data_IF_865672352155
#
_entry.id   IF_865672352155
#
_cell.length_a   1.000
_cell.length_b   1.000
_cell.length_c   1.000
_cell.angle_alpha   90.00
_cell.angle_beta   90.00
_cell.angle_gamma   90.00
#
_symmetry.space_group_name_H-M   'P 1'
#
loop_
_entity.id
_entity.type
_entity.pdbx_description
1 polymer ?
#
# COMPACT_ATOMS: atom_id res chain seq x y z
N UNK A 1 -6.43 2.84 -27.51
CA UNK A 1 -6.27 2.44 -26.00
C UNK A 1 -6.95 1.19 -25.23
N UNK A 2 -8.50 1.09 -25.84
CA UNK A 2 -8.89 -0.71 -25.08
C UNK A 2 -8.13 -2.01 -25.64
N UNK A 3 -7.18 -1.62 -26.66
CA UNK A 3 -6.86 -2.90 -27.08
C UNK A 3 -5.69 -3.20 -26.02
N UNK A 4 -5.05 -2.39 -25.44
CA UNK A 4 -3.66 -2.29 -24.89
C UNK A 4 -4.21 -2.87 -23.18
N UNK A 5 -5.38 -2.40 -23.05
CA UNK A 5 -5.53 -3.16 -21.55
C UNK A 5 -6.41 -4.21 -21.67
N UNK A 6 -7.05 -4.68 -22.61
CA UNK A 6 -7.86 -6.00 -22.83
C UNK A 6 -7.25 -7.06 -23.49
N UNK A 7 -6.19 -6.69 -23.72
CA UNK A 7 -4.81 -7.15 -24.63
C UNK A 7 -3.54 -7.63 -23.92
N UNK A 8 -3.08 -7.62 -22.61
CA UNK A 8 -1.79 -6.71 -22.11
C UNK A 8 -0.71 -7.92 -22.50
N UNK A 9 -0.86 -8.95 -23.62
CA UNK A 9 0.02 -9.85 -23.88
C UNK A 9 0.48 -9.23 -25.27
N UNK A 10 -0.16 -9.10 -25.75
CA UNK A 10 -0.31 -8.05 -27.13
C UNK A 10 0.91 -6.98 -26.84
N UNK A 11 0.23 -6.05 -26.03
CA UNK A 11 0.66 -5.03 -25.63
C UNK A 11 2.53 -5.09 -25.06
N UNK A 12 2.50 -5.77 -24.10
CA UNK A 12 3.82 -6.46 -23.97
C UNK A 12 4.84 -6.82 -25.29
N UNK A 13 3.95 -7.58 -26.13
CA UNK A 13 5.03 -7.57 -27.65
C UNK A 13 5.43 -6.40 -28.73
N UNK A 14 4.05 -5.49 -28.09
CA UNK A 14 4.48 -4.25 -29.67
C UNK A 14 5.38 -3.43 -28.72
N UNK A 15 5.07 -3.06 -27.44
CA UNK A 15 5.54 -2.04 -26.42
C UNK A 15 6.77 -2.39 -25.71
N UNK A 16 7.83 -2.88 -26.09
CA UNK A 16 8.86 -3.26 -24.86
C UNK A 16 9.08 -2.47 -23.38
N UNK A 17 9.03 -1.18 -23.77
CA UNK A 17 8.68 -0.65 -22.66
C UNK A 17 7.74 -0.61 -21.18
N UNK A 18 6.78 -1.31 -21.71
CA UNK A 18 6.11 -1.80 -20.50
C UNK A 18 6.12 -2.79 -20.14
N UNK A 19 6.92 -3.51 -20.67
CA UNK A 19 7.58 -4.83 -19.71
C UNK A 19 8.35 -4.33 -18.68
N UNK A 20 9.56 -3.13 -18.82
CA UNK A 20 10.25 -2.66 -18.07
C UNK A 20 9.21 -2.35 -16.78
N UNK A 21 7.86 -1.51 -16.58
CA UNK A 21 7.26 -0.65 -15.76
C UNK A 21 6.75 -2.20 -14.97
N UNK A 22 6.79 -3.50 -15.63
CA UNK A 22 6.12 -4.70 -15.07
C UNK A 22 7.52 -5.35 -13.99
N UNK A 23 8.56 -5.24 -14.47
CA UNK A 23 10.03 -5.78 -14.10
C UNK A 23 10.23 -4.45 -12.62
N UNK A 24 10.50 -3.68 -13.13
CA UNK A 24 10.30 -2.16 -11.71
C UNK A 24 8.74 -2.60 -10.85
N UNK A 25 8.52 -2.67 -11.20
CA UNK A 25 7.09 -3.01 -10.19
C UNK A 25 7.28 -4.19 -9.18
N UNK A 26 7.83 -5.49 -9.70
CA UNK A 26 7.95 -6.40 -8.96
C UNK A 26 10.05 -6.61 -8.28
N UNK A 27 10.47 -5.44 -8.85
CA UNK A 27 11.97 -5.34 -7.87
C UNK A 27 11.49 -4.70 -6.72
N UNK A 28 10.40 -3.53 -6.90
CA UNK A 28 10.27 -2.32 -5.64
C UNK A 28 9.50 -3.30 -4.79
N UNK A 29 8.68 -4.33 -4.69
CA UNK A 29 7.94 -5.31 -4.34
C UNK A 29 8.93 -5.97 -3.49
N UNK A 30 9.75 -6.26 -4.07
CA UNK A 30 11.29 -7.25 -3.51
C UNK A 30 11.94 -6.53 -2.46
N UNK A 31 12.19 -5.34 -2.91
CA UNK A 31 12.71 -4.31 -2.26
C UNK A 31 12.41 -4.34 -1.04
N UNK A 32 10.59 -3.85 -1.04
CA UNK A 32 10.04 -3.24 0.20
C UNK A 32 10.15 -4.40 1.23
N UNK A 33 10.03 -5.75 0.62
CA UNK A 33 10.66 -7.02 1.79
C UNK A 33 11.63 -6.90 2.29
N UNK A 34 12.59 -6.76 1.45
CA UNK A 34 13.72 -7.09 2.30
C UNK A 34 13.80 -5.65 3.30
N UNK A 35 13.50 -4.48 2.91
CA UNK A 35 13.30 -3.49 4.40
C UNK A 35 13.13 -3.11 5.35
N UNK A 36 11.57 -4.09 4.77
CA UNK A 36 10.99 -4.64 6.06
C UNK A 36 11.17 -5.65 7.18
N UNK A 37 11.81 -6.75 6.50
CA UNK A 37 12.60 -8.13 6.93
C UNK A 37 13.96 -7.31 7.66
N UNK A 38 14.54 -6.60 7.66
CA UNK A 38 16.07 -5.98 8.06
C UNK A 38 15.23 -5.15 9.03
N UNK A 39 14.17 -4.15 8.78
CA UNK A 39 13.99 -3.86 10.11
C UNK A 39 12.98 -4.59 11.39
N UNK A 40 12.99 -5.97 10.69
CA UNK A 40 12.51 -6.81 12.37
C UNK A 40 11.12 -7.32 11.70
N UNK A 41 10.28 -6.75 10.45
CA UNK A 41 8.65 -7.02 10.17
C UNK A 41 8.88 -8.39 9.75
N UNK A 42 7.86 -9.71 10.39
CA UNK A 42 7.69 -10.59 9.53
C UNK A 42 6.25 -10.77 8.54
N UNK A 43 6.93 -10.80 7.36
CA UNK A 43 5.63 -10.98 6.48
C UNK A 43 4.82 -12.17 6.85
N UNK A 44 3.67 -11.84 6.77
CA UNK A 44 1.83 -13.08 7.12
C UNK A 44 1.62 -12.94 5.95
N UNK A 45 0.22 -14.06 6.41
CA UNK A 45 -0.58 -14.35 5.09
C UNK A 45 -2.36 -14.55 5.79
N UNK A 46 -2.71 -13.31 6.04
CA UNK A 46 -4.34 -12.98 6.33
C UNK A 46 -5.47 -14.05 5.55
N UNK A 47 -6.63 -14.33 6.26
CA UNK A 47 -7.27 -14.80 5.16
C UNK A 47 -8.29 -13.40 4.37
N UNK A 48 -8.33 -13.94 3.07
CA UNK A 48 -8.83 -13.36 2.08
C UNK A 48 -10.39 -13.36 2.11
N UNK A 49 -10.95 -14.46 2.71
CA UNK A 49 -12.53 -14.59 2.66
C UNK A 49 -12.36 -14.54 4.37
N UNK A 50 -13.90 -13.32 4.68
CA UNK A 50 -13.96 -13.39 5.86
C UNK A 50 -15.46 -13.09 6.02
N UNK A 51 -15.95 -13.54 7.76
CA UNK A 51 -17.63 -13.63 8.07
C UNK A 51 -17.82 -12.44 8.13
N UNK A 52 -16.84 -11.58 8.74
CA UNK A 52 -17.29 -10.36 9.19
C UNK A 52 -16.37 -8.81 8.30
N UNK A 53 -16.96 -8.18 7.45
CA UNK A 53 -16.52 -7.18 6.54
C UNK A 53 -15.50 -6.09 7.75
N UNK A 54 -14.28 -5.65 7.58
CA UNK A 54 -13.67 -4.28 8.29
C UNK A 54 -12.83 -4.10 7.73
N UNK A 55 -11.77 -3.20 8.71
CA UNK A 55 -10.57 -2.36 9.15
C UNK A 55 -10.95 -1.40 7.95
N UNK A 56 -11.76 -1.13 6.91
CA UNK A 56 -12.23 0.47 6.27
C UNK A 56 -13.54 0.43 6.04
N UNK A 57 -13.32 1.60 5.38
CA UNK A 57 -14.86 2.42 4.74
C UNK A 57 -15.42 1.82 3.88
N UNK A 58 -15.71 0.72 3.09
CA UNK A 58 -15.88 0.10 1.39
C UNK A 58 -16.53 -0.73 1.24
N UNK A 59 -17.19 -0.97 0.36
CA UNK A 59 -18.48 -2.08 0.35
C UNK A 59 -17.84 -3.03 0.00
N UNK A 60 -18.40 -4.35 0.37
CA UNK A 60 -17.64 -5.32 0.44
C UNK A 60 -17.84 -6.33 -1.04
N UNK A 61 -17.22 -7.26 -1.98
CA UNK A 61 -18.08 -8.60 -2.56
C UNK A 61 -18.13 -9.33 -1.43
N UNK A 62 -19.61 -9.88 -1.86
CA UNK A 62 -19.72 -10.95 -1.18
C UNK A 62 -20.18 -12.30 -2.08
N UNK A 63 -19.79 -12.97 -1.57
CA UNK A 63 -19.73 -15.07 -1.77
C UNK A 63 -20.24 -15.73 -0.73
N UNK A 64 -20.86 -17.08 -1.43
CA UNK A 64 -21.21 -17.74 -0.54
C UNK A 64 -20.87 -19.03 -0.57
N UNK A 65 -20.33 -19.17 0.65
CA UNK A 65 -19.82 -20.35 1.29
C UNK A 65 -20.61 -21.77 1.48
N UNK A 66 -20.92 -23.15 0.61
CA UNK A 66 -21.86 -23.55 -0.15
C UNK A 66 -21.78 -24.89 0.94
N UNK A 67 -20.42 -25.45 1.69
CA UNK A 67 -20.56 -26.59 2.33
C UNK A 67 -20.93 -26.00 4.01
N UNK A 68 -20.79 -24.42 4.31
CA UNK A 68 -21.38 -23.62 5.83
C UNK A 68 -22.81 -23.32 5.46
N UNK A 69 -22.87 -22.92 4.24
CA UNK A 69 -23.88 -22.20 4.11
C UNK A 69 -24.26 -20.50 4.88
N UNK A 70 -23.10 -20.12 4.55
CA UNK A 70 -23.07 -18.74 5.07
C UNK A 70 -22.84 -17.86 3.79
N UNK A 71 -23.14 -16.61 4.17
CA UNK A 71 -22.60 -15.69 2.79
C UNK A 71 -20.99 -15.35 3.87
N UNK A 72 -19.88 -15.05 2.55
CA UNK A 72 -18.59 -14.43 3.18
C UNK A 72 -17.96 -13.24 2.52
N UNK A 73 -17.46 -12.64 2.73
CA UNK A 73 -16.68 -10.94 2.63
C UNK A 73 -15.53 -11.39 2.05
N UNK A 74 -15.24 -10.73 0.58
CA UNK A 74 -13.34 -10.59 -0.20
C UNK A 74 -12.82 -9.62 1.27
N UNK A 75 -12.10 -9.44 1.54
CA UNK A 75 -11.48 -8.45 2.54
C UNK A 75 -11.23 -7.03 1.69
N UNK A 76 -11.36 -6.12 2.60
CA UNK A 76 -11.06 -4.42 2.39
C UNK A 76 -10.22 -4.25 2.97
N UNK A 77 -9.72 -4.83 3.45
CA UNK A 77 -8.75 -4.37 4.34
C UNK A 77 -7.56 -5.23 4.89
N UNK A 78 -6.67 -5.19 5.38
CA UNK A 78 -5.60 -6.10 6.40
C UNK A 78 -5.67 -5.90 7.71
N UNK A 79 -5.92 -5.12 8.00
CA UNK A 79 -5.98 -4.10 9.59
C UNK A 79 -6.40 -5.27 10.30
N UNK A 80 -7.43 -5.39 10.57
CA UNK A 80 -8.17 -6.52 11.50
C UNK A 80 -7.47 -7.55 11.57
N UNK A 81 -6.90 -8.74 10.90
CA UNK A 81 -6.02 -9.79 10.90
C UNK A 81 -4.89 -9.25 11.47
N UNK A 82 -4.04 -8.34 10.98
CA UNK A 82 -2.96 -8.17 11.35
C UNK A 82 -2.90 -8.01 12.66
N UNK A 83 -3.70 -6.97 13.41
CA UNK A 83 -3.92 -6.31 14.76
C UNK A 83 -3.93 -7.28 15.73
N UNK A 84 -4.64 -8.48 15.06
CA UNK A 84 -5.12 -9.57 16.22
C UNK A 84 -3.49 -10.30 16.23
N UNK A 85 -2.58 -10.52 15.28
CA UNK A 85 -1.27 -10.91 15.03
C UNK A 85 -0.52 -10.55 16.46
N UNK A 86 -0.75 -8.91 16.40
CA UNK A 86 -0.16 -8.56 17.51
C UNK A 86 -0.41 -8.75 18.57
N UNK A 87 -1.68 -8.79 18.77
CA UNK A 87 -2.65 -9.09 20.23
C UNK A 87 -2.25 -11.10 20.66
N UNK A 88 -1.71 -11.32 19.67
CA UNK A 88 -1.38 -12.97 20.11
C UNK A 88 0.01 -12.87 20.30
N UNK A 89 0.64 -11.66 20.35
CA UNK A 89 2.27 -11.54 20.83
C UNK A 89 3.14 -11.53 19.54
N UNK A 90 3.14 -11.01 18.36
CA UNK A 90 3.64 -10.78 17.33
C UNK A 90 4.39 -9.42 17.52
N UNK A 91 5.51 -9.62 17.74
CA UNK A 91 6.19 -7.27 17.84
C UNK A 91 5.77 -6.47 16.39
N UNK A 92 6.41 -7.27 15.32
CA UNK A 92 5.70 -6.91 14.28
C UNK A 92 5.75 -7.71 13.24
N UNK A 93 4.23 -7.25 12.38
CA UNK A 93 3.99 -7.86 11.48
C UNK A 93 3.81 -7.03 10.22
N UNK A 94 3.88 -7.76 8.87
CA UNK A 94 3.18 -7.06 7.81
C UNK A 94 2.40 -7.79 6.71
N UNK A 95 1.81 -7.51 5.72
CA UNK A 95 1.20 -8.05 4.63
C UNK A 95 0.65 -7.41 3.44
N UNK A 96 1.59 -8.22 2.23
CA UNK A 96 1.54 -7.13 0.98
C UNK A 96 0.10 -8.41 0.30
N UNK A 97 -0.88 -8.17 -0.01
CA UNK A 97 -1.55 -8.37 -0.09
C UNK A 97 -2.97 -8.21 -1.03
N UNK A 98 -3.73 -8.52 -1.61
CA UNK A 98 -5.00 -8.32 -2.50
C UNK A 98 -6.43 -7.83 -1.27
N UNK A 99 -6.30 -6.60 -2.12
CA UNK A 99 -8.00 -6.55 -0.91
C UNK A 99 -9.29 -6.11 -2.14
N UNK A 100 -10.29 -6.01 -1.90
CA UNK A 100 -11.10 -5.87 -2.91
C UNK A 100 -12.25 -5.09 -2.23
N UNK A 101 -12.96 -4.06 -3.12
CA UNK A 101 -13.58 -3.01 -2.70
C UNK A 101 -14.43 -2.93 -4.03
N UNK A 102 -15.77 -3.31 -3.68
CA UNK A 102 -16.46 -2.79 -4.62
C UNK A 102 -17.72 -1.61 -5.01
N UNK A 103 -16.86 -0.75 -5.16
CA UNK A 103 -17.25 0.39 -5.89
C UNK A 103 -16.60 0.81 -7.22
N UNK A 104 -16.95 1.92 -7.13
CA UNK A 104 -16.56 2.41 -8.95
C UNK A 104 -15.05 2.66 -9.32
N UNK A 105 -14.88 2.36 -10.43
CA UNK A 105 -13.54 2.43 -11.23
C UNK A 105 -13.60 3.57 -12.00
N UNK A 106 -12.24 3.96 -11.91
CA UNK A 106 -11.44 5.16 -12.65
C UNK A 106 -9.95 4.56 -12.94
N UNK A 107 -9.43 5.87 -13.11
CA UNK A 107 -7.58 5.54 -13.60
C UNK A 107 -7.43 5.39 -12.69
N UNK A 108 -7.79 5.66 -11.66
CA UNK A 108 -6.36 5.49 -9.81
C UNK A 108 -7.33 4.37 -8.84
N UNK A 109 -8.75 4.07 -9.48
CA UNK A 109 -9.34 3.08 -8.49
C UNK A 109 -9.89 1.86 -9.30
N UNK A 110 -9.33 0.68 -8.82
CA UNK A 110 -9.80 -0.69 -9.41
C UNK A 110 -10.69 -1.25 -8.16
N UNK A 111 -11.34 -1.83 -8.32
CA UNK A 111 -11.85 -3.15 -7.37
C UNK A 111 -11.31 -4.14 -6.76
N UNK A 112 -10.08 -4.43 -7.10
CA UNK A 112 -8.95 -5.00 -6.64
C UNK A 112 -7.16 -4.72 -6.56
N UNK A 113 -6.62 -4.73 -5.69
CA UNK A 113 -5.34 -3.71 -6.01
C UNK A 113 -4.47 -4.39 -4.45
N UNK A 114 -3.34 -4.53 -5.02
CA UNK A 114 -1.88 -5.00 -3.98
C UNK A 114 -2.15 -3.78 -2.79
N UNK A 115 -2.07 -3.83 -1.27
CA UNK A 115 -2.11 -2.89 -0.55
C UNK A 115 -1.24 -3.75 0.30
N UNK A 116 -0.25 -2.62 1.05
CA UNK A 116 0.70 -2.98 1.88
C UNK A 116 0.18 -2.72 3.14
N UNK A 117 0.28 -3.60 4.45
CA UNK A 117 0.32 -3.26 5.74
C UNK A 117 0.75 -3.56 6.51
N UNK A 118 1.43 -2.69 7.33
CA UNK A 118 2.26 -3.06 8.54
C UNK A 118 2.09 -2.52 10.47
N UNK A 119 2.52 -3.26 10.95
CA UNK A 119 2.20 -2.96 12.53
C UNK A 119 2.91 -3.77 13.38
N UNK A 120 3.52 -2.77 14.77
CA UNK A 120 4.20 -2.83 15.75
C UNK A 120 4.16 -2.63 16.90
N UNK A 121 4.07 -3.49 17.91
CA UNK A 121 3.59 -3.04 19.02
C UNK A 121 5.19 -2.43 19.69
N UNK A 122 4.50 -1.74 20.84
CA UNK A 122 5.72 -0.85 21.57
C UNK A 122 6.14 0.71 20.49
N UNK A 123 5.55 0.56 19.38
CA UNK A 123 6.02 1.68 18.08
C UNK A 123 4.95 3.21 18.16
N UNK A 124 5.30 3.96 18.27
CA UNK A 124 3.75 5.47 17.88
C UNK A 124 4.45 5.84 16.35
N UNK A 125 3.70 6.56 16.10
CA UNK A 125 3.28 7.39 14.90
C UNK A 125 4.62 8.37 14.18
N UNK A 126 5.95 8.22 15.06
CA UNK A 126 6.92 8.47 14.61
C UNK A 126 7.90 7.42 13.99
N UNK A 127 7.65 6.08 14.80
CA UNK A 127 8.20 5.55 14.12
C UNK A 127 7.98 5.05 13.02
N UNK A 128 6.66 5.35 12.53
CA UNK A 128 5.59 4.78 11.55
C UNK A 128 5.64 6.15 10.36
N UNK A 129 6.61 6.91 10.88
CA UNK A 129 7.18 8.21 9.74
C UNK A 129 7.98 7.66 9.14
N UNK A 130 9.45 7.32 10.47
CA UNK A 130 10.67 6.83 9.93
C UNK A 130 10.75 5.48 8.95
N UNK A 131 9.66 4.61 9.44
CA UNK A 131 9.89 3.54 8.70
C UNK A 131 9.21 3.61 7.08
N UNK A 132 8.28 4.65 6.75
CA UNK A 132 7.61 5.06 5.44
C UNK A 132 8.84 5.95 4.59
N UNK A 133 9.75 6.57 5.37
CA UNK A 133 10.79 7.28 4.73
C UNK A 133 11.32 6.58 4.37
N UNK A 134 12.34 5.51 4.91
CA UNK A 134 12.98 4.94 4.63
C UNK A 134 12.64 3.52 3.56
N UNK A 135 11.54 2.97 3.48
CA UNK A 135 10.82 2.27 2.60
C UNK A 135 10.95 3.08 1.42
N UNK A 136 10.15 4.68 1.23
CA UNK A 136 10.36 5.25 -0.09
C UNK A 136 12.25 5.60 -0.51
N UNK A 137 12.83 6.01 0.27
CA UNK A 137 14.09 6.69 0.50
C UNK A 137 15.11 5.47 -0.52
N UNK A 138 15.00 4.38 0.68
CA UNK A 138 15.79 3.20 -0.06
C UNK A 138 15.34 2.35 -1.12
N UNK A 139 14.02 2.49 -1.34
CA UNK A 139 13.65 1.60 -2.79
C UNK A 139 14.13 2.45 -3.74
N UNK A 140 14.20 3.89 -3.87
CA UNK A 140 14.64 4.37 -4.66
C UNK A 140 15.88 4.40 -5.23
N UNK A 141 16.73 4.44 -3.87
CA UNK A 141 18.27 4.32 -4.39
C UNK A 141 18.44 2.82 -4.52
N UNK A 142 17.96 1.87 -4.18
CA UNK A 142 18.49 0.39 -4.42
C UNK A 142 18.45 0.39 -5.94
N UNK A 143 17.25 0.98 -6.29
CA UNK A 143 16.48 0.26 -7.72
C UNK A 143 16.86 1.58 -8.93
N UNK A 144 16.97 2.58 -8.62
CA UNK A 144 16.91 3.95 -9.45
C UNK A 144 18.96 4.00 -9.35
N UNK A 145 18.87 3.45 -8.42
CA UNK A 145 20.64 4.15 -7.73
C UNK A 145 20.33 6.02 -7.54
N UNK A 146 19.17 6.56 -7.39
CA UNK A 146 18.98 7.68 -6.94
C UNK A 146 17.81 8.08 -6.20
N UNK A 147 17.88 9.16 -5.36
CA UNK A 147 16.35 9.62 -4.35
C UNK A 147 15.82 11.14 -5.49
N UNK A 148 16.43 11.33 -6.39
CA UNK A 148 16.01 12.38 -6.82
C UNK A 148 14.88 11.63 -8.47
N UNK A 149 13.67 11.67 -8.76
CA UNK A 149 12.86 11.12 -9.68
C UNK A 149 12.02 12.49 -10.18
N UNK A 150 11.80 11.99 -11.05
CA UNK A 150 11.14 13.14 -11.98
C UNK A 150 9.68 12.22 -12.43
N UNK A 151 8.49 13.26 -11.42
CA UNK A 151 7.48 13.01 -11.44
C UNK A 151 6.41 13.70 -12.25
N UNK A 152 5.48 13.52 -13.64
CA UNK A 152 4.72 14.47 -14.53
C UNK A 152 5.56 15.42 -14.44
N UNK A 153 6.75 15.66 -15.11
CA UNK A 153 7.19 16.65 -14.98
C UNK A 153 8.17 17.68 -13.93
N UNK A 154 7.67 16.93 -12.83
CA UNK A 154 8.31 17.67 -11.16
C UNK A 154 9.41 17.02 -10.73
N UNK A 155 10.33 17.48 -10.38
CA UNK A 155 11.29 16.94 -9.40
C UNK A 155 11.14 16.72 -8.12
N UNK A 156 11.24 15.51 -7.76
CA UNK A 156 11.10 14.77 -6.20
C UNK A 156 12.43 14.45 -5.60
N UNK A 157 12.84 14.94 -4.82
CA UNK A 157 13.91 14.17 -3.75
C UNK A 157 12.92 13.53 -2.47
N UNK A 158 13.62 12.24 -2.80
CA UNK A 158 13.01 11.38 -1.90
C UNK A 158 14.05 11.09 -1.09
N UNK A 159 14.94 11.66 -0.75
CA UNK A 159 16.37 11.68 0.45
C UNK A 159 15.87 11.63 1.55
N UNK A 160 16.33 10.79 2.84
CA UNK A 160 15.54 11.03 4.05
C UNK A 160 16.03 12.44 4.78
N UNK A 161 15.11 12.70 5.49
CA UNK A 161 15.33 14.28 6.12
C UNK A 161 13.98 14.75 5.71
N UNK A 162 12.95 13.66 5.38
CA UNK A 162 11.19 14.57 5.11
C UNK A 162 10.47 15.41 6.33
N UNK A 163 10.32 16.47 5.26
CA UNK A 163 9.36 17.76 6.79
C UNK A 163 8.27 16.91 7.33
N UNK A 164 8.35 16.90 8.92
CA UNK A 164 7.37 16.39 9.48
C UNK A 164 6.72 17.51 9.91
N UNK A 165 5.15 17.30 9.99
CA UNK A 165 4.73 18.65 10.06
C UNK A 165 2.79 17.96 10.40
N UNK A 166 2.02 18.32 11.54
CA UNK A 166 0.53 18.14 11.52
C UNK A 166 -0.30 18.73 10.56
N UNK A 167 -1.50 17.80 10.48
CA UNK A 167 -2.62 18.36 9.53
C UNK A 167 -2.80 20.00 9.33
N UNK A 168 -3.01 20.33 10.78
CA UNK A 168 -3.19 22.33 10.49
C UNK A 168 -2.02 22.85 9.88
N UNK A 169 -0.90 22.56 10.29
CA UNK A 169 0.68 23.22 10.14
C UNK A 169 0.38 23.05 8.81
N UNK A 170 0.13 21.83 7.79
CA UNK A 170 0.30 21.67 6.45
C UNK A 170 -1.24 22.48 5.72
N UNK A 171 -2.20 22.32 5.77
CA UNK A 171 -3.14 23.57 5.92
C UNK A 171 -2.75 24.65 5.87
N UNK A 172 -2.34 24.99 7.23
CA UNK A 172 -1.87 26.55 6.84
C UNK A 172 -0.94 27.15 5.93
N UNK A 173 0.41 26.57 5.81
CA UNK A 173 0.90 26.57 5.07
C UNK A 173 0.57 26.47 3.25
N UNK A 174 -0.24 25.70 3.30
CA UNK A 174 -1.00 25.53 1.63
C UNK A 174 -2.26 26.41 1.67
N UNK A 175 -2.54 26.96 2.36
CA UNK A 175 -3.59 27.93 2.23
C UNK A 175 -4.00 28.77 2.72
N UNK A 176 -2.84 29.61 3.91
CA UNK A 176 -3.17 30.32 4.67
C UNK A 176 -4.04 30.40 5.89
N UNK A 177 -4.94 29.25 6.23
CA UNK A 177 -5.90 29.20 6.92
C UNK A 177 -5.71 28.26 8.24
N UNK A 178 -5.63 29.06 9.29
CA UNK A 178 -5.14 28.21 10.44
C UNK A 178 -6.62 27.97 11.64
N UNK A 179 -6.95 26.45 11.48
CA UNK A 179 -7.81 25.84 12.28
C UNK A 179 -8.18 26.33 13.53
N UNK A 180 -6.83 26.42 14.34
CA UNK A 180 -6.72 26.85 15.70
C UNK A 180 -7.31 28.17 15.91
N UNK A 181 -7.13 29.29 15.08
CA UNK A 181 -8.13 30.50 14.72
C UNK A 181 -10.07 30.43 14.55
N UNK A 182 -10.59 29.73 14.01
CA UNK A 182 -12.20 29.83 13.85
C UNK A 182 -12.45 28.99 15.05
#
# INVERSE_FOLDING_TARGET
PDLRYRQRYTDLIVNPEVKETFILRSKIISNIRKILEENGYLEVETPVLNTISGGATAKPFITHHNSLNIDMYLRIALELNLKRLIVGGFDKVYEIGRVFRNEGMDIRHNPEFTMLELYAAYEDFHDMMDITEKIFSQTAQDILGTTKITYQGQEIDLAPGWKKMTMVESIKEACGIDFNEI
#
